data_IF_444458427087
#
_entry.id   IF_444458427087
#
_cell.length_a   1.000
_cell.length_b   1.000
_cell.length_c   1.000
_cell.angle_alpha   90.00
_cell.angle_beta   90.00
_cell.angle_gamma   90.00
#
_symmetry.space_group_name_H-M   'P 1'
#
loop_
_entity.id
_entity.type
_entity.pdbx_description
1 polymer ?
#
# COMPACT_ATOMS: atom_id res chain seq x y z
N UNK A 1 -47.88 -26.59 -7.40
CA UNK A 1 -46.75 -26.75 -6.46
C UNK A 1 -45.74 -26.04 -6.45
N UNK A 2 -45.48 -24.35 -5.92
CA UNK A 2 -44.30 -23.77 -6.49
C UNK A 2 -43.38 -24.44 -4.79
N UNK A 3 -42.51 -24.74 -4.99
CA UNK A 3 -41.83 -24.60 -3.53
C UNK A 3 -41.00 -23.54 -3.78
N UNK A 4 -41.08 -22.49 -2.91
CA UNK A 4 -40.62 -21.43 -2.53
C UNK A 4 -39.21 -22.29 -1.48
N UNK A 5 -38.22 -22.07 -1.96
CA UNK A 5 -36.93 -21.80 -1.67
C UNK A 5 -36.06 -20.52 -0.97
N UNK A 6 -37.15 -20.66 0.68
CA UNK A 6 -36.47 -19.47 1.48
C UNK A 6 -34.86 -20.48 1.91
N UNK A 7 -33.92 -19.66 1.14
CA UNK A 7 -32.30 -19.56 1.13
C UNK A 7 -32.22 -18.65 2.08
N UNK A 8 -32.35 -18.48 3.60
CA UNK A 8 -31.61 -17.51 4.39
C UNK A 8 -30.63 -17.83 4.59
N UNK A 9 -29.54 -18.21 3.63
CA UNK A 9 -28.09 -18.01 4.30
C UNK A 9 -27.71 -16.41 4.40
N UNK A 10 -27.93 -15.83 5.64
CA UNK A 10 -26.67 -14.66 5.76
C UNK A 10 -25.38 -14.94 4.55
N UNK A 11 -25.09 -14.45 3.76
CA UNK A 11 -23.95 -14.15 3.38
C UNK A 11 -23.25 -13.50 3.90
N UNK A 12 -21.71 -14.54 4.27
CA UNK A 12 -21.36 -14.01 5.61
C UNK A 12 -20.20 -13.03 4.17
N UNK A 13 -20.12 -11.56 4.72
CA UNK A 13 -19.43 -10.34 4.36
C UNK A 13 -17.75 -11.15 4.69
N UNK A 14 -17.13 -11.00 2.79
CA UNK A 14 -15.84 -11.08 2.61
C UNK A 14 -14.91 -10.59 3.53
N UNK A 15 -13.78 -11.29 3.93
CA UNK A 15 -13.03 -10.30 5.14
C UNK A 15 -12.36 -9.83 3.53
N UNK A 16 -12.22 -8.51 4.13
CA UNK A 16 -11.38 -7.72 2.87
C UNK A 16 -10.06 -6.94 3.66
N UNK A 17 -8.95 -7.38 3.04
CA UNK A 17 -7.84 -6.83 3.49
C UNK A 17 -6.89 -6.09 2.64
N UNK A 18 -6.38 -4.89 2.80
CA UNK A 18 -5.24 -4.02 1.60
C UNK A 18 -4.37 -3.46 2.18
N UNK A 19 -3.65 -3.21 2.00
CA UNK A 19 -2.15 -2.07 2.50
C UNK A 19 -2.12 -1.07 1.73
N UNK A 20 -1.56 -0.17 2.29
CA UNK A 20 -1.27 1.70 1.93
C UNK A 20 -0.44 1.55 2.01
N UNK A 21 0.22 2.72 1.32
CA UNK A 21 1.66 3.03 1.20
C UNK A 21 2.10 4.77 1.50
N UNK A 22 2.83 5.08 1.90
CA UNK A 22 2.79 7.17 1.96
C UNK A 22 2.52 7.38 0.31
N UNK A 23 1.64 8.16 0.21
CA UNK A 23 1.44 8.88 -0.88
C UNK A 23 2.22 9.11 -1.94
N UNK A 24 2.81 10.06 -1.00
CA UNK A 24 4.46 10.56 -2.02
C UNK A 24 5.28 9.95 -2.49
N UNK A 25 5.72 8.85 -1.35
CA UNK A 25 7.09 7.65 -1.93
C UNK A 25 6.02 6.74 -3.03
N UNK A 26 4.98 6.23 -2.80
CA UNK A 26 4.11 5.95 -3.67
C UNK A 26 4.27 6.49 -5.24
N UNK A 27 3.84 7.72 -5.12
CA UNK A 27 3.88 8.22 -6.48
C UNK A 27 4.99 8.22 -7.24
N UNK A 28 6.22 8.45 -6.43
CA UNK A 28 7.90 8.55 -6.46
C UNK A 28 8.01 7.34 -7.33
N UNK A 29 7.73 5.79 -6.62
CA UNK A 29 7.90 4.61 -6.90
C UNK A 29 7.19 4.52 -8.60
N UNK A 30 5.97 5.08 -8.67
CA UNK A 30 5.09 4.51 -9.79
C UNK A 30 5.95 5.64 -10.87
N UNK A 31 6.00 7.16 -10.86
CA UNK A 31 6.87 7.99 -11.34
C UNK A 31 7.75 7.17 -11.95
N UNK A 32 9.01 6.75 -11.36
CA UNK A 32 10.35 6.07 -11.30
C UNK A 32 9.91 5.05 -12.55
N UNK A 33 8.80 4.24 -11.88
CA UNK A 33 8.45 2.53 -12.44
C UNK A 33 7.56 3.21 -14.26
N UNK A 34 6.93 3.74 -14.23
CA UNK A 34 6.60 4.38 -15.95
C UNK A 34 7.77 5.05 -17.02
N UNK A 35 8.82 5.95 -16.22
CA UNK A 35 9.80 6.68 -16.66
C UNK A 35 10.77 5.37 -17.30
N UNK A 36 11.15 4.63 -16.31
CA UNK A 36 12.26 3.22 -16.72
C UNK A 36 11.28 2.22 -17.67
N UNK A 37 10.39 1.69 -17.58
CA UNK A 37 9.53 0.79 -18.10
C UNK A 37 9.37 1.42 -19.22
N UNK A 38 8.98 2.34 -19.51
CA UNK A 38 8.52 3.37 -21.38
C UNK A 38 9.70 3.22 -22.20
N UNK A 39 11.04 2.49 -22.10
CA UNK A 39 12.18 2.16 -23.04
C UNK A 39 11.83 1.30 -23.37
N UNK A 40 10.89 0.58 -23.14
CA UNK A 40 10.27 -0.97 -23.69
C UNK A 40 8.60 -1.01 -24.32
N UNK A 41 8.24 -0.26 -24.26
CA UNK A 41 6.56 -0.52 -24.90
C UNK A 41 6.47 1.17 -25.58
N UNK A 42 6.29 1.07 -26.84
CA UNK A 42 5.52 2.34 -27.94
C UNK A 42 4.80 3.05 -27.30
N UNK A 43 3.65 2.64 -26.88
CA UNK A 43 2.59 2.93 -25.88
C UNK A 43 2.74 4.41 -24.96
N UNK A 44 3.59 3.71 -23.67
CA UNK A 44 5.02 4.49 -22.64
C UNK A 44 5.68 5.24 -22.87
N UNK A 45 6.39 5.45 -24.29
CA UNK A 45 6.57 6.65 -24.95
C UNK A 45 6.07 7.99 -25.09
N UNK A 46 5.03 8.35 -25.45
CA UNK A 46 3.86 9.19 -25.12
C UNK A 46 4.13 9.89 -23.91
N UNK A 47 3.88 9.26 -22.82
CA UNK A 47 3.73 9.42 -21.79
C UNK A 47 5.22 9.81 -21.20
N UNK A 48 6.00 9.17 -21.44
CA UNK A 48 7.82 9.81 -21.38
C UNK A 48 7.76 11.14 -22.32
N UNK A 49 8.13 10.87 -23.57
CA UNK A 49 8.22 12.60 -24.03
C UNK A 49 7.31 13.35 -23.29
N UNK A 50 6.24 13.52 -22.36
CA UNK A 50 5.94 14.16 -21.98
C UNK A 50 6.25 14.31 -20.05
N UNK A 51 6.51 12.95 -19.63
CA UNK A 51 7.68 13.92 -18.26
C UNK A 51 9.02 14.02 -18.61
N UNK A 52 9.61 14.10 -19.82
CA UNK A 52 11.20 14.24 -19.91
C UNK A 52 12.08 13.52 -18.86
N UNK A 53 12.98 13.83 -19.33
CA UNK A 53 14.14 13.76 -17.92
C UNK A 53 14.02 14.24 -16.88
N UNK A 54 13.18 15.05 -16.46
CA UNK A 54 12.70 15.78 -14.88
C UNK A 54 12.77 14.67 -14.57
N UNK A 55 13.03 15.08 -13.14
CA UNK A 55 12.22 14.13 -11.48
C UNK A 55 10.90 14.72 -11.26
N UNK A 56 10.62 13.52 -10.39
CA UNK A 56 9.09 14.07 -9.78
C UNK A 56 8.97 15.55 -9.12
N UNK A 57 9.70 15.64 -8.21
CA UNK A 57 9.82 17.30 -7.82
C UNK A 57 10.15 17.85 -8.67
N UNK A 58 10.51 18.15 -9.73
CA UNK A 58 10.72 19.00 -11.01
C UNK A 58 9.24 19.49 -12.01
N UNK A 59 9.00 18.13 -11.93
CA UNK A 59 7.78 18.14 -12.81
C UNK A 59 6.39 18.64 -11.86
N UNK A 60 6.22 18.16 -10.00
CA UNK A 60 5.41 18.95 -9.24
C UNK A 60 5.33 19.99 -9.39
N UNK A 61 5.93 20.94 -9.90
CA UNK A 61 6.36 22.61 -9.70
C UNK A 61 5.75 22.86 -11.23
N UNK A 62 5.69 22.31 -12.01
CA UNK A 62 5.06 22.55 -13.31
C UNK A 62 3.87 21.92 -13.37
N UNK A 63 2.84 23.08 -13.71
CA UNK A 63 1.56 22.80 -13.73
C UNK A 63 1.05 21.94 -15.06
N UNK A 64 1.80 22.10 -16.10
CA UNK A 64 1.44 21.36 -17.16
C UNK A 64 1.52 20.23 -17.48
N UNK A 65 2.94 19.72 -16.67
CA UNK A 65 3.42 18.61 -16.69
C UNK A 65 2.57 17.64 -15.39
N UNK A 66 2.33 18.55 -14.19
CA UNK A 66 1.26 17.75 -13.05
C UNK A 66 -0.11 17.57 -14.35
N UNK A 67 -0.46 18.01 -15.26
CA UNK A 67 -2.09 18.11 -15.65
C UNK A 67 -1.51 16.93 -16.85
N UNK A 68 -0.74 16.91 -17.96
CA UNK A 68 -0.50 16.01 -18.90
C UNK A 68 -0.26 14.43 -18.19
N UNK A 69 1.02 14.50 -17.26
CA UNK A 69 0.80 13.32 -16.34
C UNK A 69 -0.09 13.13 -15.84
N UNK A 70 -1.33 13.57 -15.17
CA UNK A 70 -2.16 13.14 -14.42
C UNK A 70 -2.15 12.79 -12.93
N UNK A 71 -0.67 13.62 -12.13
CA UNK A 71 -0.30 13.45 -11.35
C UNK A 71 -1.46 13.33 -10.32
N UNK A 72 -2.13 14.21 -10.44
CA UNK A 72 -3.08 14.35 -9.19
C UNK A 72 -4.41 12.98 -8.82
N UNK A 73 -4.58 12.37 -10.51
CA UNK A 73 -5.19 11.09 -10.04
C UNK A 73 -4.51 9.99 -10.43
N UNK A 74 -3.22 9.95 -10.66
CA UNK A 74 -1.92 8.99 -10.51
C UNK A 74 -2.07 9.35 -8.52
N UNK A 75 -1.99 9.32 -7.95
CA UNK A 75 -1.59 10.21 -6.65
C UNK A 75 -3.07 9.72 -5.86
N UNK A 76 -4.22 9.90 -6.58
CA UNK A 76 -5.38 9.64 -5.62
C UNK A 76 -5.89 7.99 -5.69
N UNK A 77 -4.74 7.36 -6.38
CA UNK A 77 -4.62 5.72 -7.06
C UNK A 77 -5.78 4.66 -5.42
N UNK A 78 -4.89 5.23 -4.17
CA UNK A 78 -5.33 4.50 -3.35
C UNK A 78 -6.95 4.75 -2.48
N UNK A 79 -6.91 6.51 -2.89
CA UNK A 79 -7.89 6.86 -2.16
C UNK A 79 -9.27 6.28 -2.91
N UNK A 80 -8.81 6.49 -4.49
CA UNK A 80 -10.16 6.23 -5.18
C UNK A 80 -10.29 4.16 -4.69
N UNK A 81 -9.71 3.59 -4.85
CA UNK A 81 -9.64 2.10 -4.77
C UNK A 81 -10.45 2.17 -3.09
N UNK A 82 -9.98 2.55 -2.34
CA UNK A 82 -10.84 2.23 -0.48
C UNK A 82 -12.06 2.95 -0.98
N UNK A 83 -12.64 3.74 -1.74
CA UNK A 83 -13.84 4.54 -1.99
C UNK A 83 -14.41 4.18 -2.69
N UNK A 84 -13.65 2.73 -3.40
CA UNK A 84 -15.06 1.99 -4.26
C UNK A 84 -15.24 2.24 -5.71
N UNK A 85 -16.58 1.38 -6.00
CA UNK A 85 -16.68 1.72 -7.70
C UNK A 85 -17.91 3.18 -7.81
N UNK A 86 -18.18 3.66 -5.98
CA UNK A 86 -19.79 4.94 -6.37
C UNK A 86 -19.46 5.97 -7.58
N UNK A 87 -20.17 6.15 -7.90
CA UNK A 87 -20.16 7.66 -8.52
C UNK A 87 -19.67 8.74 -8.47
N UNK A 88 -19.13 9.11 -7.12
CA UNK A 88 -18.27 9.99 -6.52
C UNK A 88 -17.07 9.72 -6.47
N UNK A 89 -16.53 8.44 -6.37
CA UNK A 89 -15.30 7.86 -6.32
C UNK A 89 -14.37 8.07 -7.74
N UNK A 90 -14.94 8.14 -8.82
CA UNK A 90 -15.02 8.24 -10.17
C UNK A 90 -14.32 9.95 -10.29
N UNK A 91 -14.69 10.66 -9.46
CA UNK A 91 -14.47 12.14 -10.40
C UNK A 91 -13.77 12.68 -9.37
N UNK A 92 -12.40 13.00 -9.24
CA UNK A 92 -11.44 13.43 -8.42
C UNK A 92 -11.49 14.87 -8.04
N UNK A 93 -12.25 16.03 -8.61
CA UNK A 93 -12.93 17.18 -8.60
C UNK A 93 -13.91 17.36 -7.04
N UNK A 94 -14.21 16.04 -6.68
CA UNK A 94 -15.28 15.51 -5.54
C UNK A 94 -14.26 15.12 -4.94
N UNK A 95 -13.08 16.01 -3.92
CA UNK A 95 -12.17 15.31 -2.92
C UNK A 95 -12.84 15.00 -1.75
N UNK A 96 -13.93 15.54 -0.72
CA UNK A 96 -14.83 15.77 0.02
C UNK A 96 -15.05 14.35 -0.23
N UNK A 97 -16.57 14.07 -0.73
CA UNK A 97 -16.85 12.93 -0.80
C UNK A 97 -16.26 11.43 -1.17
N UNK A 98 -15.02 11.73 -2.27
CA UNK A 98 -13.80 10.36 -2.20
C UNK A 98 -13.30 10.31 -0.84
N UNK A 99 -13.08 11.32 0.53
CA UNK A 99 -12.47 11.06 1.45
C UNK A 99 -13.24 10.67 2.48
N UNK A 100 -14.26 11.10 2.63
CA UNK A 100 -15.24 11.07 3.01
C UNK A 100 -16.09 9.04 3.36
N UNK A 101 -16.10 8.95 2.02
CA UNK A 101 -16.23 7.75 1.61
C UNK A 101 -15.82 6.63 1.76
N UNK A 102 -14.24 7.45 1.59
CA UNK A 102 -12.98 6.13 1.67
C UNK A 102 -12.31 5.87 3.20
N UNK A 103 -13.13 7.18 4.62
CA UNK A 103 -13.09 7.16 5.55
C UNK A 103 -13.90 5.75 6.11
N UNK A 104 -15.39 6.12 5.64
CA UNK A 104 -16.35 5.00 6.44
C UNK A 104 -16.07 3.69 5.41
N UNK A 105 -15.39 3.48 4.73
CA UNK A 105 -15.81 1.93 4.01
C UNK A 105 -14.14 1.52 4.86
N UNK A 106 -13.05 2.22 5.38
CA UNK A 106 -12.19 1.36 6.45
C UNK A 106 -12.50 1.20 7.66
N UNK A 107 -14.12 2.13 7.89
CA UNK A 107 -14.43 1.40 9.26
C UNK A 107 -15.24 0.16 9.30
N UNK A 108 -15.70 0.52 7.87
CA UNK A 108 -17.27 -0.90 7.87
C UNK A 108 -16.50 -2.14 7.01
N UNK A 109 -15.75 -1.89 6.28
CA UNK A 109 -15.60 -2.90 4.46
C UNK A 109 -14.52 -3.42 5.27
N UNK A 110 -13.21 -2.94 5.60
CA UNK A 110 -11.76 -3.86 6.03
C UNK A 110 -12.09 -4.10 7.27
N UNK A 111 -11.80 -5.64 7.28
CA UNK A 111 -10.85 -6.14 8.47
C UNK A 111 -9.21 -5.40 8.78
N UNK A 112 -8.64 -4.93 7.69
CA UNK A 112 -7.36 -4.41 8.07
C UNK A 112 -6.92 -3.70 7.22
N UNK A 113 -6.75 -2.34 7.24
CA UNK A 113 -5.63 -1.74 6.25
C UNK A 113 -4.21 -1.66 6.73
N UNK A 114 -3.38 -2.71 6.62
CA UNK A 114 -1.50 -2.57 6.45
C UNK A 114 -1.35 -1.42 6.26
N UNK A 115 0.00 -0.98 6.49
CA UNK A 115 0.98 -0.31 5.75
C UNK A 115 1.98 -0.90 5.59
N UNK A 116 2.48 -0.14 4.19
CA UNK A 116 3.23 -1.26 3.40
C UNK A 116 4.90 -0.92 4.23
N UNK A 117 5.09 0.10 5.13
CA UNK A 117 6.40 1.07 5.91
C UNK A 117 6.34 0.10 7.05
N UNK A 118 5.28 -0.44 7.74
CA UNK A 118 5.01 -1.48 8.66
C UNK A 118 4.50 -2.64 8.34
N UNK A 119 5.35 -3.35 7.26
CA UNK A 119 4.79 -4.59 7.30
C UNK A 119 5.09 -5.83 8.14
N UNK A 120 6.39 -6.01 8.56
CA UNK A 120 5.88 -6.66 9.87
C UNK A 120 5.04 -6.80 10.95
N UNK A 121 4.91 -5.48 11.29
CA UNK A 121 3.83 -4.87 12.00
C UNK A 121 2.54 -5.61 11.47
N UNK A 122 2.25 -5.12 10.01
CA UNK A 122 1.12 -5.83 9.35
C UNK A 122 0.93 -7.15 9.86
N UNK A 123 1.95 -7.85 9.00
CA UNK A 123 1.68 -9.37 9.34
C UNK A 123 1.89 -10.02 10.73
N UNK A 124 2.21 -9.30 11.92
CA UNK A 124 1.62 -10.19 13.16
C UNK A 124 0.14 -9.43 13.65
N UNK A 125 0.04 -8.56 12.95
CA UNK A 125 -1.32 -8.43 13.34
C UNK A 125 -2.48 -8.75 12.77
N UNK A 126 -2.44 -9.13 11.29
CA UNK A 126 -3.00 -10.25 10.65
C UNK A 126 -2.97 -11.35 11.23
N UNK A 127 -1.56 -12.61 11.55
CA UNK A 127 -1.81 -13.77 12.24
C UNK A 127 -2.79 -13.66 13.46
N UNK A 128 -2.71 -12.48 14.46
CA UNK A 128 -3.60 -12.36 15.44
C UNK A 128 -4.65 -12.50 15.10
N UNK A 129 -5.68 -11.62 14.54
CA UNK A 129 -6.53 -11.39 14.07
C UNK A 129 -7.54 -12.07 13.27
N UNK A 130 -6.67 -12.79 11.86
CA UNK A 130 -7.15 -13.45 10.85
C UNK A 130 -5.68 -14.86 11.01
N UNK A 131 -5.98 -15.55 12.04
CA UNK A 131 -4.85 -16.98 12.60
C UNK A 131 -5.21 -18.14 11.13
N UNK A 132 -6.47 -18.33 11.25
CA UNK A 132 -6.42 -19.52 10.24
C UNK A 132 -5.70 -19.23 8.79
N UNK A 133 -5.70 -17.74 8.54
CA UNK A 133 -5.38 -17.33 7.24
C UNK A 133 -3.53 -17.22 7.31
N UNK A 134 -3.17 -16.80 8.27
CA UNK A 134 -1.63 -16.07 8.39
C UNK A 134 -1.16 -16.40 9.75
N UNK A 135 -1.53 -17.58 9.91
CA UNK A 135 -0.55 -18.58 11.25
C UNK A 135 0.56 -18.68 9.98
N UNK A 136 1.47 -18.20 11.16
CA UNK A 136 3.22 -17.84 10.64
C UNK A 136 3.30 -16.98 9.82
N UNK A 137 2.82 -16.14 9.43
CA UNK A 137 3.15 -14.74 8.61
C UNK A 137 4.07 -13.72 8.76
N UNK A 138 3.97 -13.29 10.26
CA UNK A 138 5.38 -12.69 11.17
C UNK A 138 6.84 -13.50 11.14
N UNK A 139 6.83 -14.84 11.31
CA UNK A 139 8.14 -15.66 11.51
C UNK A 139 7.99 -15.57 9.87
N UNK A 140 7.75 -16.44 9.00
CA UNK A 140 8.10 -16.60 7.34
C UNK A 140 8.26 -14.91 7.01
N UNK A 141 7.79 -13.99 7.11
CA UNK A 141 7.96 -11.94 7.02
C UNK A 141 9.55 -12.27 7.37
N UNK A 142 9.80 -12.44 8.63
CA UNK A 142 11.17 -12.09 9.18
C UNK A 142 12.13 -13.16 8.26
N UNK A 143 11.90 -14.41 8.41
CA UNK A 143 13.01 -15.48 7.51
C UNK A 143 13.14 -14.87 6.36
N UNK A 144 12.25 -14.41 5.23
CA UNK A 144 12.60 -13.92 4.37
C UNK A 144 13.35 -12.54 3.80
N UNK A 145 13.35 -11.93 5.09
CA UNK A 145 13.88 -10.59 5.11
C UNK A 145 15.34 -10.67 5.23
N UNK A 146 15.60 -11.95 6.61
CA UNK A 146 16.89 -12.67 6.68
C UNK A 146 17.82 -12.95 5.34
N UNK A 147 16.94 -13.43 4.86
CA UNK A 147 17.39 -14.20 3.47
C UNK A 147 17.91 -12.94 2.61
N UNK A 148 17.15 -12.28 2.22
CA UNK A 148 17.17 -11.14 1.60
C UNK A 148 18.50 -10.06 1.80
N UNK A 149 18.93 -9.57 3.45
CA UNK A 149 19.75 -9.08 3.60
C UNK A 149 20.87 -10.00 4.11
N UNK A 150 21.74 -11.10 3.57
CA UNK A 150 22.57 -11.80 3.87
C UNK A 150 23.37 -13.42 3.16
N UNK A 151 22.67 -12.97 1.37
CA UNK A 151 22.76 -14.40 0.77
C UNK A 151 24.33 -13.95 0.13
N UNK A 152 25.58 -14.79 -0.45
CA UNK A 152 26.16 -14.86 -0.66
C UNK A 152 25.57 -14.72 -2.28
N UNK A 153 26.43 -13.54 -3.34
CA UNK A 153 26.51 -13.89 -4.40
C UNK A 153 26.33 -15.46 -5.26
N UNK A 154 25.67 -16.07 -4.98
CA UNK A 154 25.06 -17.34 -5.75
C UNK A 154 24.97 -17.31 -7.57
N UNK A 155 25.57 -16.76 -7.65
CA UNK A 155 26.26 -17.07 -9.56
C UNK A 155 25.71 -18.33 -9.46
N UNK A 156 25.01 -19.10 -10.22
CA UNK A 156 24.80 -20.11 -11.06
C UNK A 156 23.42 -20.94 -10.22
N UNK A 157 22.18 -20.23 -10.86
CA UNK A 157 21.21 -21.15 -11.26
C UNK A 157 20.11 -20.96 -12.71
N UNK A 158 20.67 -22.13 -13.46
CA UNK A 158 19.97 -21.99 -14.72
C UNK A 158 18.35 -22.10 -14.74
N UNK A 159 17.50 -21.51 -13.51
CA UNK A 159 16.34 -21.45 -13.02
C UNK A 159 15.66 -20.43 -14.24
N UNK A 160 15.10 -20.86 -15.64
CA UNK A 160 14.56 -19.69 -16.48
C UNK A 160 12.83 -19.61 -15.56
N UNK A 161 12.99 -20.76 -15.03
CA UNK A 161 11.43 -20.25 -14.83
C UNK A 161 10.43 -19.86 -13.90
N UNK A 162 11.30 -19.51 -12.78
CA UNK A 162 10.84 -18.47 -11.30
C UNK A 162 11.64 -16.81 -11.53
N UNK A 163 11.54 -16.43 -12.62
CA UNK A 163 11.44 -14.79 -12.65
C UNK A 163 10.25 -14.52 -11.44
N UNK A 164 10.78 -14.18 -10.61
CA UNK A 164 9.95 -13.54 -9.64
C UNK A 164 9.32 -12.46 -10.40
N UNK A 165 8.49 -11.71 -10.77
CA UNK A 165 8.45 -10.76 -11.12
C UNK A 165 8.35 -9.39 -10.30
N UNK A 166 8.92 -9.86 -9.05
CA UNK A 166 9.48 -8.59 -8.14
C UNK A 166 10.87 -8.54 -8.25
N UNK A 167 11.93 -8.46 -9.62
CA UNK A 167 12.72 -7.18 -9.37
C UNK A 167 12.17 -5.93 -9.23
N UNK A 168 11.66 -5.69 -8.22
CA UNK A 168 11.10 -4.24 -7.75
C UNK A 168 12.36 -3.55 -7.63
N UNK A 169 13.21 -2.70 -8.73
CA UNK A 169 14.00 -2.00 -8.95
C UNK A 169 14.27 -1.18 -7.26
N UNK A 170 15.05 -1.92 -5.93
CA UNK A 170 15.09 -1.90 -4.95
C UNK A 170 15.58 -0.04 -5.07
N UNK A 171 15.10 0.40 -4.26
CA UNK A 171 15.34 2.10 -3.69
C UNK A 171 16.87 2.51 -3.95
N UNK A 172 17.87 1.14 -4.80
CA UNK A 172 19.27 1.56 -4.35
C UNK A 172 19.56 1.83 -6.22
N UNK A 173 18.68 1.84 -7.04
CA UNK A 173 18.99 2.04 -8.06
C UNK A 173 19.50 3.06 -8.22
N UNK A 174 20.45 3.66 -8.78
CA UNK A 174 21.31 4.78 -8.67
C UNK A 174 20.61 6.46 -9.16
N UNK A 175 19.65 5.98 -10.27
CA UNK A 175 18.29 6.69 -11.08
C UNK A 175 17.27 7.10 -9.95
N UNK A 176 17.10 6.51 -8.57
CA UNK A 176 15.96 6.54 -7.84
C UNK A 176 16.20 7.81 -6.97
N UNK A 177 16.06 9.30 -7.43
CA UNK A 177 15.64 10.13 -6.61
C UNK A 177 14.38 9.99 -5.49
N UNK A 178 15.37 9.99 -3.81
CA UNK A 178 14.18 9.99 -3.28
C UNK A 178 13.23 11.65 -3.52
N UNK A 179 12.35 11.93 -3.23
CA UNK A 179 11.58 13.04 -2.89
C UNK A 179 11.99 13.92 -1.82
N UNK A 180 12.15 14.97 -1.90
CA UNK A 180 12.48 15.73 -0.59
C UNK A 180 11.55 15.79 0.28
N UNK A 181 11.43 15.41 1.51
CA UNK A 181 10.07 15.52 2.62
C UNK A 181 9.66 16.99 2.81
N UNK A 182 8.37 17.08 3.12
CA UNK A 182 7.94 18.03 3.19
C UNK A 182 7.51 18.94 1.74
N UNK A 183 7.74 18.31 0.48
CA UNK A 183 7.40 19.33 -1.00
C UNK A 183 6.08 19.18 -0.88
N UNK A 184 5.62 21.03 -1.02
CA UNK A 184 4.63 20.90 -0.61
C UNK A 184 3.74 21.16 -1.69
N UNK A 185 4.46 20.81 -2.96
CA UNK A 185 3.42 20.98 -4.28
C UNK A 185 3.16 19.45 -4.71
N UNK A 186 4.12 18.38 -3.85
CA UNK A 186 3.59 16.70 -3.53
C UNK A 186 2.72 17.04 -2.70
N UNK A 187 2.59 16.99 -1.71
CA UNK A 187 1.53 17.09 -0.92
C UNK A 187 0.27 17.73 -1.35
N UNK A 188 0.10 18.56 -2.12
CA UNK A 188 -1.08 19.38 -2.13
C UNK A 188 -1.22 18.01 -3.76
N UNK A 189 -0.96 18.15 -4.80
CA UNK A 189 -0.87 17.12 -5.92
C UNK A 189 -1.48 15.51 -4.78
N UNK A 190 -0.73 15.15 -4.26
CA UNK A 190 -1.57 14.09 -3.43
C UNK A 190 -2.25 14.31 -2.13
N UNK A 191 -3.19 15.23 -1.88
CA UNK A 191 -4.18 15.85 -0.76
C UNK A 191 -5.36 14.68 -0.27
N UNK A 192 -5.70 14.20 -1.35
CA UNK A 192 -6.53 12.82 -1.08
C UNK A 192 -6.46 11.59 -0.67
N UNK A 193 -5.54 11.30 -1.18
CA UNK A 193 -4.70 10.17 -0.51
C UNK A 193 -3.50 10.32 0.56
N UNK A 194 -3.77 11.73 0.48
CA UNK A 194 -2.41 11.76 2.22
C UNK A 194 -3.97 11.85 3.47
N UNK A 195 -5.00 12.35 3.05
CA UNK A 195 -5.85 12.67 3.83
C UNK A 195 -6.55 10.77 4.34
N UNK A 196 -6.53 9.90 3.24
CA UNK A 196 -6.91 8.50 2.93
C UNK A 196 -6.11 8.03 4.61
N UNK A 197 -4.87 8.13 3.74
CA UNK A 197 -3.51 7.56 4.43
C UNK A 197 -3.45 7.69 6.03
N UNK A 198 -3.20 9.42 6.05
CA UNK A 198 -3.44 9.29 7.58
C UNK A 198 -4.22 9.08 8.20
N UNK A 199 -5.81 9.03 7.71
CA UNK A 199 -6.95 8.12 8.19
C UNK A 199 -6.66 6.78 8.31
N UNK A 200 -5.77 5.73 8.06
CA UNK A 200 -5.24 4.35 7.61
C UNK A 200 -4.50 4.36 8.93
N UNK A 201 -3.43 4.98 8.63
CA UNK A 201 -2.65 4.93 9.65
C UNK A 201 -3.00 5.31 11.11
N UNK A 202 -4.13 6.14 11.34
CA UNK A 202 -4.02 5.83 13.20
C UNK A 202 -5.19 4.41 13.12
N UNK A 203 -5.88 4.34 12.33
CA UNK A 203 -7.08 2.89 12.77
C UNK A 203 -5.66 1.94 12.64
N UNK A 204 -4.73 1.93 12.07
CA UNK A 204 -3.82 0.82 11.81
C UNK A 204 -2.79 0.47 13.36
N UNK A 205 -2.44 2.28 13.69
CA UNK A 205 -1.60 2.37 14.94
C UNK A 205 -2.39 1.98 16.12
N UNK A 206 -4.16 2.76 16.44
CA UNK A 206 -4.90 2.51 17.33
C UNK A 206 -4.97 0.67 17.62
N UNK A 207 -5.55 -0.32 16.30
CA UNK A 207 -5.57 -1.56 16.54
C UNK A 207 -4.47 -2.58 16.66
N UNK A 208 -3.01 -2.01 16.48
CA UNK A 208 -1.93 -2.18 16.54
C UNK A 208 -1.47 -2.23 18.16
N UNK A 209 -2.10 -0.95 19.06
CA UNK A 209 -2.04 -1.06 20.62
C UNK A 209 -3.00 -1.77 21.20
N UNK A 210 -4.26 -1.83 20.49
CA UNK A 210 -5.12 -2.75 21.39
C UNK A 210 -4.52 -3.91 21.66
N UNK A 211 -4.29 -4.53 20.18
CA UNK A 211 -3.99 -6.13 20.35
C UNK A 211 -2.06 -6.24 21.12
N UNK A 212 -1.55 -5.44 21.78
CA UNK A 212 -0.45 -5.18 22.53
C UNK A 212 -0.57 -4.86 23.43
N UNK A 213 -1.64 -4.63 24.40
CA UNK A 213 -2.48 -4.23 25.41
C UNK A 213 -2.97 -5.33 25.55
N UNK A 214 -3.73 -6.36 24.71
CA UNK A 214 -4.14 -7.55 25.39
C UNK A 214 -3.36 -9.05 25.45
N UNK A 215 -2.38 -8.52 25.38
CA UNK A 215 -0.84 -9.36 25.64
C UNK A 215 -0.08 -9.30 27.20
N UNK A 216 -0.40 -7.99 27.52
CA UNK A 216 0.17 -7.83 28.73
C UNK A 216 -0.93 -8.04 29.84
N UNK A 217 -2.17 -7.67 29.16
CA UNK A 217 -3.11 -8.16 30.75
C UNK A 217 -3.40 -9.69 30.35
N UNK A 218 -3.03 -10.49 29.49
CA UNK A 218 -2.76 -11.95 29.56
C UNK A 218 -1.70 -12.92 30.04
N UNK A 219 -1.05 -12.03 30.53
CA UNK A 219 0.12 -12.50 31.12
C UNK A 219 -0.15 -12.71 32.72
N UNK A 220 -0.21 -14.36 33.12
CA UNK A 220 -0.42 -13.91 34.88
C UNK A 220 0.78 -13.56 35.29
N UNK A 221 0.83 -12.74 36.83
CA UNK A 221 1.55 -12.44 37.21
C UNK A 221 2.74 -12.99 37.90
N UNK A 222 3.49 -12.85 37.27
CA UNK A 222 4.70 -13.87 37.87
C UNK A 222 5.92 -14.19 36.87
N UNK A 223 5.92 -14.46 35.51
CA UNK A 223 6.94 -15.19 34.38
C UNK A 223 7.70 -13.97 33.58
N UNK A 224 8.54 -13.85 33.95
CA UNK A 224 9.96 -13.28 34.00
C UNK A 224 10.19 -12.92 32.20
N UNK A 225 10.35 -11.61 31.36
CA UNK A 225 10.75 -10.81 30.33
C UNK A 225 11.33 -12.24 29.55
N UNK A 226 10.77 -12.96 28.88
CA UNK A 226 11.82 -13.16 27.42
C UNK A 226 11.35 -11.92 26.35
N UNK A 227 12.09 -10.94 26.56
CA UNK A 227 12.15 -9.72 26.00
C UNK A 227 12.49 -10.79 24.04
N UNK A 228 11.45 -10.76 22.90
CA UNK A 228 11.99 -11.27 21.65
C UNK A 228 12.59 -10.23 21.28
N UNK A 229 14.09 -10.20 20.87
CA UNK A 229 14.87 -9.31 20.04
C UNK A 229 14.36 -9.39 18.82
#
# INVERSE_FOLDING_TARGET
MSRHFSDNKKEKKPLVITMVRNPIERLNSEYNYLRNSARTVAHQREVINTMGNQSLATCAKSSTCVEVNSLRRMCSTQALYICGDHNDCLDISKKDKIISRAKKNIDEEFLLIGLVEKIGETMGLLEKIAPTYFQYAGEVFELVEQTRGGGPETTNHNDKDFRSPNTYATNTSPEYEKPPSGDRDLEEICEIDMAVYAYAKEKFESKLASCKNELLTALPDGTSRRVLR
#
